data_IF_044627763357
#
_entry.id   IF_044627763357
#
_cell.length_a   1.000
_cell.length_b   1.000
_cell.length_c   1.000
_cell.angle_alpha   90.00
_cell.angle_beta   90.00
_cell.angle_gamma   90.00
#
_symmetry.space_group_name_H-M   'P 1'
#
loop_
_entity.id
_entity.type
_entity.pdbx_description
1 polymer ?
#
# COMPACT_ATOMS: atom_id res chain seq x y z
N UNK A 1 -16.29 19.00 11.07
CA UNK A 1 -17.32 18.11 10.44
C UNK A 1 -16.89 17.19 9.10
N UNK A 2 -16.29 15.84 9.19
CA UNK A 2 -15.54 15.36 8.05
C UNK A 2 -16.67 15.47 7.15
N UNK A 3 -16.13 15.50 6.20
CA UNK A 3 -16.15 15.54 5.01
C UNK A 3 -16.79 14.20 4.46
N UNK A 4 -18.31 14.09 4.19
CA UNK A 4 -19.13 12.56 3.06
C UNK A 4 -18.30 12.88 1.89
N UNK A 5 -17.68 12.14 0.63
CA UNK A 5 -17.42 12.09 -0.36
C UNK A 5 -16.17 10.64 -0.80
N UNK A 6 -17.20 10.76 -2.10
CA UNK A 6 -16.27 9.22 -2.67
C UNK A 6 -14.42 9.49 -3.14
N UNK A 7 -14.18 8.69 -2.82
CA UNK A 7 -12.56 8.26 -2.95
C UNK A 7 -12.12 7.69 -4.52
N UNK A 8 -12.00 8.42 -5.66
CA UNK A 8 -10.98 8.09 -6.39
C UNK A 8 -10.17 7.20 -6.58
N UNK A 9 -9.57 6.03 -6.21
CA UNK A 9 -8.48 5.34 -6.25
C UNK A 9 -7.43 5.82 -7.43
N UNK A 10 -7.85 5.72 -9.00
CA UNK A 10 -6.99 6.34 -9.66
C UNK A 10 -6.55 7.37 -9.54
N UNK A 11 -7.38 8.26 -9.16
CA UNK A 11 -6.81 9.77 -9.10
C UNK A 11 -5.76 9.64 -7.59
N UNK A 12 -6.04 9.06 -6.81
CA UNK A 12 -4.81 8.98 -5.59
C UNK A 12 -4.09 8.31 -6.05
N UNK A 13 -3.88 7.22 -6.59
CA UNK A 13 -2.85 6.32 -7.22
C UNK A 13 -2.09 7.20 -8.17
N UNK A 14 -2.23 8.43 -9.01
CA UNK A 14 -1.90 9.28 -9.62
C UNK A 14 -0.71 10.53 -9.26
N UNK A 15 -1.05 10.26 -7.65
CA UNK A 15 -0.65 11.13 -6.73
C UNK A 15 1.01 10.99 -6.29
N UNK A 16 0.99 9.97 -6.36
CA UNK A 16 2.64 9.59 -5.60
C UNK A 16 3.07 8.09 -7.00
N UNK A 17 4.39 8.83 -6.91
CA UNK A 17 5.64 7.21 -7.67
C UNK A 17 6.18 6.31 -6.58
N UNK A 18 6.34 6.66 -5.50
CA UNK A 18 7.27 5.68 -5.07
C UNK A 18 6.69 4.31 -4.69
N UNK A 19 7.74 3.23 -4.58
CA UNK A 19 7.15 1.87 -4.55
C UNK A 19 7.25 1.64 -3.27
N UNK A 20 6.85 0.67 -3.05
CA UNK A 20 6.37 -0.05 -1.31
C UNK A 20 6.71 0.77 -0.37
N UNK A 21 5.38 2.11 -0.36
CA UNK A 21 5.72 3.45 0.67
C UNK A 21 3.81 3.63 0.30
N UNK A 22 3.81 2.85 1.56
CA UNK A 22 2.03 3.17 1.97
C UNK A 22 1.76 4.44 2.43
N UNK A 23 0.26 4.70 1.35
CA UNK A 23 -0.06 6.57 1.30
C UNK A 23 -1.75 5.77 2.40
N UNK A 24 -2.06 6.99 3.10
CA UNK A 24 -3.25 7.04 4.01
C UNK A 24 -4.18 7.81 2.82
N UNK A 25 -5.88 6.77 2.69
CA UNK A 25 -6.53 7.52 2.17
C UNK A 25 -7.96 7.85 2.81
N UNK A 26 -7.75 7.45 3.80
CA UNK A 26 -9.30 6.96 4.77
C UNK A 26 -8.86 6.12 6.19
N UNK A 27 -9.43 6.39 6.63
CA UNK A 27 -9.51 5.23 8.39
C UNK A 27 -11.40 5.04 8.33
N UNK A 28 -11.38 4.00 8.58
CA UNK A 28 -12.40 3.23 9.26
C UNK A 28 -12.39 2.19 10.30
N UNK A 29 -13.19 3.16 11.74
CA UNK A 29 -13.05 2.62 13.00
C UNK A 29 -11.38 2.87 13.07
N UNK A 30 -10.56 1.48 14.08
CA UNK A 30 -9.44 1.51 14.02
C UNK A 30 -8.52 0.91 12.94
N UNK A 31 -8.85 1.53 12.08
CA UNK A 31 -8.28 0.61 10.76
C UNK A 31 -8.13 1.86 9.38
N UNK A 32 -6.95 1.55 8.85
CA UNK A 32 -6.72 2.99 7.63
C UNK A 32 -6.67 1.53 6.64
N UNK A 33 -7.34 2.68 5.30
CA UNK A 33 -7.14 1.90 3.87
C UNK A 33 -5.84 3.32 3.35
N UNK A 34 -5.05 1.97 3.07
CA UNK A 34 -3.96 2.54 2.49
C UNK A 34 -4.18 2.27 1.03
N UNK A 35 -3.16 2.77 0.07
CA UNK A 35 -2.85 2.77 -1.11
C UNK A 35 -1.16 2.72 -1.61
N UNK A 36 -0.20 1.69 -2.41
CA UNK A 36 0.62 1.36 -2.59
C UNK A 36 0.96 0.58 -3.57
N UNK A 37 2.08 1.23 -4.60
CA UNK A 37 2.49 0.47 -5.92
C UNK A 37 3.80 -0.42 -5.33
N UNK A 38 3.53 -1.40 -5.73
CA UNK A 38 4.56 -2.67 -5.93
C UNK A 38 5.33 -2.43 -7.13
N UNK A 39 6.91 -3.14 -7.02
CA UNK A 39 7.56 -3.09 -7.91
C UNK A 39 8.73 -3.89 -7.71
N UNK A 40 8.94 -5.34 -8.39
CA UNK A 40 9.74 -6.36 -7.63
C UNK A 40 9.96 -6.65 -6.34
N UNK A 41 10.51 -6.88 -5.20
CA UNK A 41 10.74 -7.95 -4.40
C UNK A 41 10.51 -7.19 -3.39
N UNK A 42 9.62 -7.68 -2.59
CA UNK A 42 9.78 -6.87 -0.83
C UNK A 42 10.26 -7.92 0.31
N UNK A 43 10.31 -7.69 1.73
CA UNK A 43 11.04 -8.51 2.80
C UNK A 43 9.97 -9.62 2.74
N UNK A 44 10.50 -10.65 3.56
CA UNK A 44 10.14 -11.88 4.47
C UNK A 44 9.72 -11.16 5.58
N UNK A 45 8.41 -11.11 6.23
CA UNK A 45 8.01 -10.04 7.25
C UNK A 45 6.46 -11.13 7.78
N UNK A 46 6.62 -10.91 9.08
CA UNK A 46 5.22 -11.39 9.52
C UNK A 46 4.61 -10.10 10.50
N UNK A 47 3.36 -9.83 10.78
CA UNK A 47 2.35 -9.10 11.45
C UNK A 47 1.93 -9.90 12.93
N UNK A 48 2.72 -9.67 14.49
CA UNK A 48 2.35 -10.82 15.38
C UNK A 48 0.93 -10.67 15.68
N UNK A 49 0.44 -9.21 15.48
CA UNK A 49 -1.13 -9.42 16.47
C UNK A 49 -1.99 -8.70 15.04
N UNK A 50 -1.59 -8.29 13.76
CA UNK A 50 -2.71 -7.77 12.43
C UNK A 50 -2.66 -8.62 11.52
N UNK A 51 -3.94 -9.33 11.15
CA UNK A 51 -4.44 -9.42 10.07
C UNK A 51 -4.29 -8.61 8.66
N UNK A 52 -3.58 -8.37 7.55
CA UNK A 52 -3.48 -8.20 6.73
C UNK A 52 -4.25 -8.28 5.43
N UNK A 53 -4.72 -7.24 5.11
CA UNK A 53 -5.99 -7.39 3.93
C UNK A 53 -4.82 -6.91 2.38
N UNK A 54 -4.98 -7.50 1.52
CA UNK A 54 -4.09 -6.90 0.23
C UNK A 54 -5.46 -6.79 -0.51
N UNK A 55 -5.74 -6.14 -1.97
CA UNK A 55 -6.32 -6.07 -2.93
C UNK A 55 -5.69 -5.44 -3.92
N UNK A 56 -5.67 -6.16 -5.17
CA UNK A 56 -4.89 -5.91 -5.97
C UNK A 56 -6.13 -5.12 -7.12
N UNK A 57 -5.83 -3.83 -7.30
CA UNK A 57 -6.43 -2.66 -8.02
C UNK A 57 -5.91 -2.79 -9.96
N UNK A 58 -4.44 -2.81 -9.63
CA UNK A 58 -4.11 -2.97 -11.53
C UNK A 58 -3.03 -3.96 -11.10
N UNK A 59 -3.09 -5.14 -12.06
CA UNK A 59 -1.69 -5.97 -12.41
C UNK A 59 -2.03 -7.15 -11.58
N UNK A 60 -0.40 -7.85 -11.54
CA UNK A 60 -0.77 -9.21 -10.47
C UNK A 60 0.25 -9.31 -9.12
N UNK A 61 0.00 -9.30 -7.88
CA UNK A 61 0.80 -9.55 -7.05
C UNK A 61 0.80 -11.50 -6.90
N UNK A 62 2.69 -11.80 -6.63
CA UNK A 62 2.68 -12.62 -6.30
C UNK A 62 2.92 -12.87 -4.54
N UNK A 63 2.61 -13.31 -3.74
CA UNK A 63 2.76 -13.63 -2.21
C UNK A 63 3.17 -15.25 -2.06
N UNK A 64 4.61 -15.23 -1.72
CA UNK A 64 5.52 -16.51 -1.28
C UNK A 64 5.01 -16.70 0.40
N UNK A 65 4.78 -18.20 1.00
CA UNK A 65 4.96 -18.39 2.34
C UNK A 65 5.74 -19.23 2.66
N UNK A 66 6.20 -19.76 3.81
CA UNK A 66 7.64 -20.48 4.02
C UNK A 66 7.25 -21.86 3.95
N UNK A 67 5.64 -22.36 4.04
CA UNK A 67 5.33 -23.80 3.59
C UNK A 67 5.54 -23.90 2.23
N UNK A 68 6.06 -23.02 1.38
CA UNK A 68 6.48 -23.53 -0.41
C UNK A 68 5.39 -22.97 -1.11
N UNK A 69 4.37 -22.55 -0.60
CA UNK A 69 3.21 -22.20 -1.82
C UNK A 69 3.74 -20.67 -2.08
N UNK A 70 3.47 -20.51 -3.48
CA UNK A 70 3.52 -18.80 -4.15
C UNK A 70 1.65 -18.61 -4.47
N UNK A 71 0.80 -17.65 -3.69
CA UNK A 71 -0.06 -17.47 -4.12
C UNK A 71 -0.55 -16.22 -4.89
N UNK A 72 -1.39 -16.08 -6.33
CA UNK A 72 -1.34 -15.33 -7.03
C UNK A 72 -2.50 -14.49 -6.75
N UNK A 73 -2.37 -12.95 -6.89
CA UNK A 73 -3.66 -11.94 -6.74
C UNK A 73 -3.51 -11.23 -7.94
N UNK A 74 -4.85 -11.39 -8.60
CA UNK A 74 -5.23 -10.60 -9.91
C UNK A 74 -5.86 -9.68 -9.60
N UNK A 75 -6.17 -8.63 -10.78
CA UNK A 75 -6.81 -7.75 -10.45
C UNK A 75 -8.57 -7.80 -9.90
N UNK A 76 -9.02 -7.30 -9.39
CA UNK A 76 -10.29 -7.27 -8.64
C UNK A 76 -10.16 -8.38 -7.52
N UNK A 77 -8.96 -9.04 -6.94
CA UNK A 77 -8.97 -10.49 -5.78
C UNK A 77 -8.56 -9.75 -4.54
N UNK A 78 -8.75 -10.11 -3.74
CA UNK A 78 -8.12 -9.95 -2.50
C UNK A 78 -7.47 -11.12 -1.82
N UNK A 79 -6.59 -10.81 -1.02
CA UNK A 79 -6.07 -12.15 0.05
C UNK A 79 -5.68 -11.33 1.44
N UNK A 80 -6.14 -12.42 2.02
CA UNK A 80 -6.26 -11.93 3.44
C UNK A 80 -4.54 -12.82 4.47
N UNK A 81 -3.94 -12.24 5.07
CA UNK A 81 -3.04 -12.83 5.44
C UNK A 81 -2.80 -12.72 6.94
N UNK A 82 -3.11 -13.59 7.76
CA UNK A 82 -3.60 -13.89 9.17
C UNK A 82 -2.40 -13.40 9.98
N UNK A 83 -2.83 -12.81 11.32
CA UNK A 83 -1.20 -12.62 12.33
C UNK A 83 -0.73 -13.64 12.00
N UNK A 84 0.86 -13.58 12.33
CA UNK A 84 1.74 -14.48 12.80
C UNK A 84 2.16 -15.14 11.20
N UNK A 85 1.15 -15.23 10.56
CA UNK A 85 2.25 -15.75 9.03
C UNK A 85 2.64 -15.23 7.93
N UNK A 86 4.19 -15.94 8.22
CA UNK A 86 5.33 -15.02 7.71
C UNK A 86 5.25 -15.21 5.89
N UNK A 87 5.29 -14.17 5.64
CA UNK A 87 5.30 -13.69 4.01
C UNK A 87 6.11 -12.94 3.45
N UNK A 88 5.90 -13.09 2.12
CA UNK A 88 6.81 -11.88 0.99
C UNK A 88 6.08 -11.67 0.00
N UNK A 89 5.66 -10.84 -0.33
CA UNK A 89 5.11 -10.20 -1.27
C UNK A 89 6.22 -9.65 -2.70
N UNK A 90 5.68 -10.04 -3.62
CA UNK A 90 6.55 -9.53 -4.88
C UNK A 90 5.96 -9.46 -6.17
N UNK A 91 6.21 -8.83 -7.34
CA UNK A 91 5.86 -8.46 -8.82
C UNK A 91 6.95 -9.30 -9.30
N UNK A 92 6.59 -9.23 -10.73
CA UNK A 92 7.23 -9.63 -11.94
C UNK A 92 7.91 -9.19 -12.78
N UNK A 93 7.68 -8.03 -12.15
CA UNK A 93 8.75 -6.61 -12.89
C UNK A 93 7.77 -5.55 -13.09
N UNK A 94 6.39 -6.04 -13.39
CA UNK A 94 4.87 -4.51 -13.41
C UNK A 94 4.98 -3.93 -12.28
N UNK A 95 4.26 -2.62 -12.65
CA UNK A 95 4.26 -2.11 -11.12
C UNK A 95 2.59 -2.43 -10.74
N UNK A 96 2.22 -3.17 -9.37
CA UNK A 96 1.10 -3.38 -8.97
C UNK A 96 0.46 -2.08 -8.41
N UNK A 97 -0.90 -1.79 -8.71
CA UNK A 97 -1.29 -0.73 -7.50
C UNK A 97 -2.25 -1.76 -6.88
N UNK A 98 -1.89 -1.55 -5.12
CA UNK A 98 -3.06 -2.61 -4.20
C UNK A 98 -3.40 -1.78 -3.49
N UNK A 99 -4.71 -1.86 -2.89
CA UNK A 99 -5.15 -1.30 -1.57
C UNK A 99 -4.62 -2.16 -0.12
N UNK A 100 -3.87 -1.58 0.57
CA UNK A 100 -4.16 -2.41 2.23
C UNK A 100 -5.26 -1.74 2.65
N UNK A 101 -5.52 -2.75 3.64
CA UNK A 101 -6.99 -2.29 4.61
C UNK A 101 -6.34 -3.26 6.11
N UNK A 102 -6.03 -2.79 6.77
CA UNK A 102 -5.28 -2.89 8.51
C UNK A 102 -5.32 -2.02 9.48
N UNK A 103 -5.22 -2.66 10.90
CA UNK A 103 -5.55 -2.05 12.08
C UNK A 103 -4.10 -0.46 11.87
N UNK A 104 -4.46 0.57 12.38
CA UNK A 104 -4.04 1.57 12.76
C UNK A 104 -2.41 1.28 13.16
N UNK A 105 -2.17 0.44 13.92
CA UNK A 105 -0.96 -0.27 14.68
C UNK A 105 0.10 -1.18 13.91
N UNK A 106 -0.70 -1.50 12.57
CA UNK A 106 0.31 -2.40 11.83
C UNK A 106 1.35 -1.38 11.24
N UNK A 107 2.66 -2.10 11.33
CA UNK A 107 4.06 -1.61 10.93
C UNK A 107 4.56 -1.68 9.21
N UNK A 108 4.99 -0.98 8.78
CA UNK A 108 5.47 -1.36 7.45
C UNK A 108 5.69 -2.92 7.23
N UNK A 109 6.84 -3.18 8.20
CA UNK A 109 7.86 -4.15 7.38
C UNK A 109 7.63 -5.04 8.83
N UNK A 110 6.17 -5.44 9.60
CA UNK A 110 6.08 -5.83 10.71
C UNK A 110 7.01 -6.14 11.71
N UNK A 111 7.57 -7.36 12.15
CA UNK A 111 8.62 -7.17 12.90
C UNK A 111 10.14 -6.94 12.52
N UNK A 112 10.45 -6.94 11.26
CA UNK A 112 11.78 -6.38 10.91
C UNK A 112 11.99 -5.09 10.34
N UNK A 113 13.53 -5.11 10.56
CA UNK A 113 13.63 -4.10 10.56
C UNK A 113 14.56 -3.77 8.77
N UNK A 114 14.32 -3.09 7.90
CA UNK A 114 14.84 -2.76 6.42
C UNK A 114 14.88 -1.67 5.98
N UNK A 115 15.58 -0.90 4.83
CA UNK A 115 15.89 0.12 3.94
C UNK A 115 14.67 0.25 3.55
N UNK A 116 13.45 -0.57 3.50
CA UNK A 116 11.98 0.06 2.95
C UNK A 116 11.10 -0.13 3.91
N UNK A 117 11.62 -0.02 5.04
CA UNK A 117 10.57 0.24 6.51
C UNK A 117 10.23 1.73 6.37
N UNK A 118 9.22 2.05 6.16
CA UNK A 118 8.39 3.36 6.20
C UNK A 118 7.55 3.59 7.66
N UNK A 119 8.44 4.68 8.58
CA UNK A 119 8.34 4.82 10.03
C UNK A 119 7.14 5.59 10.04
N UNK A 120 6.57 6.69 9.20
CA UNK A 120 5.92 7.20 9.67
C UNK A 120 4.91 7.63 7.56
N UNK A 121 3.71 7.13 7.57
CA UNK A 121 2.45 6.99 6.30
C UNK A 121 2.57 8.60 6.01
N UNK A 122 2.36 8.72 5.00
CA UNK A 122 1.83 9.92 4.84
C UNK A 122 0.03 10.39 4.41
N UNK A 123 -0.23 10.88 4.20
CA UNK A 123 -1.67 11.06 4.04
C UNK A 123 -2.02 11.70 2.82
N UNK A 124 -2.31 11.29 1.57
CA UNK A 124 -2.82 12.18 0.64
C UNK A 124 -4.19 12.74 0.76
N UNK A 125 -4.47 13.97 0.37
CA UNK A 125 -4.98 14.93 -0.08
C UNK A 125 -5.29 15.53 -1.05
N UNK A 126 -6.37 15.74 -1.33
CA UNK A 126 -6.99 16.01 -2.87
C UNK A 126 -6.40 17.87 -3.09
N UNK A 127 -6.35 18.49 -2.14
CA UNK A 127 -5.16 19.74 -2.21
C UNK A 127 -3.99 19.69 -2.71
N UNK A 128 -3.30 18.05 -2.60
CA UNK A 128 -1.79 18.20 -2.87
C UNK A 128 -1.40 18.33 -4.59
N UNK A 129 -2.59 18.00 -5.29
CA UNK A 129 -2.99 18.14 -6.68
C UNK A 129 -2.50 19.35 -7.42
N UNK A 130 -2.64 20.56 -6.19
CA UNK A 130 -2.78 22.07 -6.73
C UNK A 130 -1.36 22.47 -6.44
N UNK A 131 -0.53 21.69 -5.56
CA UNK A 131 0.45 22.17 -4.56
C UNK A 131 1.89 21.61 -6.42
N UNK A 132 1.70 20.44 -6.47
CA UNK A 132 2.26 19.49 -7.13
C UNK A 132 2.58 20.69 -8.39
N UNK A 133 0.89 21.02 -9.21
CA UNK A 133 0.59 22.08 -10.20
C UNK A 133 1.52 23.30 -9.95
N UNK A 134 1.49 23.94 -8.98
CA UNK A 134 1.99 24.97 -8.58
C UNK A 134 3.68 24.73 -8.57
N UNK A 135 4.06 23.79 -7.71
CA UNK A 135 5.77 23.72 -8.20
C UNK A 135 6.22 23.24 -9.78
N UNK A 136 5.69 22.86 -10.18
CA UNK A 136 5.55 22.58 -11.98
C UNK A 136 5.87 24.06 -12.60
N UNK A 137 4.83 24.71 -12.07
CA UNK A 137 4.98 25.81 -12.64
C UNK A 137 5.77 27.17 -12.14
N UNK A 138 6.81 27.19 -10.94
CA UNK A 138 7.42 27.71 -10.54
C UNK A 138 8.88 27.78 -11.53
N UNK A 139 8.53 26.08 -11.80
CA UNK A 139 10.46 25.78 -12.13
C UNK A 139 10.42 25.62 -13.51
N UNK A 140 9.72 26.77 -14.23
CA UNK A 140 9.46 27.13 -16.09
C UNK A 140 10.05 28.63 -15.63
N UNK A 141 10.16 29.84 -14.89
CA UNK A 141 10.96 30.78 -15.09
C UNK A 141 12.27 30.74 -14.62
#
# INVERSE_FOLDING_TARGET
MKKIESINLMNKFSLFDEKWTPKIIGELNNQYVKLCKLEGEFVWHSHENEDELFMVFKGKLLMDFRDGRTVEVNEGEILIVPKGVEHKPYTNGDVVFNLLFEPKTTKHTGDVNSTLTVKKLDWIYLLNIFLKYYKYRLDLY
#
